data_IF_428705548117
#
_entry.id   IF_428705548117
#
_cell.length_a   1.000
_cell.length_b   1.000
_cell.length_c   1.000
_cell.angle_alpha   90.00
_cell.angle_beta   90.00
_cell.angle_gamma   90.00
#
_symmetry.space_group_name_H-M   'P 1'
#
loop_
_entity.id
_entity.type
_entity.pdbx_description
1 polymer ?
#
# COMPACT_ATOMS: atom_id res chain seq x y z
N UNK A 1 65.42 34.07 26.04
CA UNK A 1 64.59 32.60 26.55
C UNK A 1 64.17 33.07 28.33
N UNK A 2 62.87 33.65 28.57
CA UNK A 2 61.92 33.64 29.64
C UNK A 2 61.51 32.16 30.53
N UNK A 3 62.66 31.26 30.97
CA UNK A 3 61.77 30.30 31.67
C UNK A 3 61.23 31.08 33.23
N UNK A 4 59.56 29.62 33.38
CA UNK A 4 59.13 29.80 34.61
C UNK A 4 59.95 30.16 35.53
N UNK A 5 61.20 29.15 35.68
CA UNK A 5 62.07 29.28 36.74
C UNK A 5 62.96 30.68 37.18
N UNK A 6 62.70 31.49 36.19
CA UNK A 6 63.65 32.74 36.57
C UNK A 6 62.92 33.57 36.98
N UNK A 7 61.35 33.37 36.36
CA UNK A 7 60.41 34.48 37.55
C UNK A 7 60.20 34.14 38.93
N UNK A 8 60.02 32.76 38.93
CA UNK A 8 59.85 32.30 40.58
C UNK A 8 61.64 32.62 41.25
N UNK A 9 62.44 32.88 40.50
CA UNK A 9 64.10 32.90 41.49
C UNK A 9 63.59 34.19 41.51
N UNK A 10 63.17 35.52 40.29
CA UNK A 10 63.14 36.54 40.49
C UNK A 10 62.00 37.61 41.54
N UNK A 11 61.28 36.78 42.11
CA UNK A 11 59.69 37.15 42.99
C UNK A 11 60.15 36.41 44.12
N UNK A 12 61.05 35.93 44.51
CA UNK A 12 60.87 34.81 45.80
C UNK A 12 60.44 33.89 46.23
N UNK A 13 59.65 33.26 45.08
CA UNK A 13 58.41 32.36 44.96
C UNK A 13 58.85 30.90 45.71
N UNK A 14 60.10 30.54 45.53
CA UNK A 14 60.58 29.34 45.27
C UNK A 14 60.72 28.13 46.01
N UNK A 15 60.10 28.88 47.55
CA UNK A 15 60.00 28.08 48.70
C UNK A 15 58.86 27.74 48.64
N UNK A 16 57.87 27.71 47.85
CA UNK A 16 56.53 27.10 47.50
C UNK A 16 56.32 26.32 46.05
N UNK A 17 57.68 26.29 45.67
CA UNK A 17 58.11 25.66 44.65
C UNK A 17 57.82 24.12 44.21
N UNK A 18 56.36 23.69 43.93
CA UNK A 18 55.55 22.52 43.61
C UNK A 18 56.31 21.78 42.52
N UNK A 19 56.80 20.59 42.29
CA UNK A 19 57.69 20.15 41.20
C UNK A 19 56.90 19.41 40.59
N UNK A 20 55.51 18.69 40.90
CA UNK A 20 54.46 18.55 40.26
C UNK A 20 53.71 18.74 39.67
N UNK A 21 53.20 20.33 40.07
CA UNK A 21 52.72 21.34 39.65
C UNK A 21 53.47 21.71 38.24
N UNK A 22 54.52 21.64 38.18
CA UNK A 22 55.74 22.52 37.20
C UNK A 22 56.20 21.09 36.44
N UNK A 23 55.68 19.68 36.47
CA UNK A 23 56.38 18.91 35.39
C UNK A 23 55.62 19.23 33.53
N UNK A 24 56.14 20.02 33.69
CA UNK A 24 55.66 20.48 31.83
C UNK A 24 55.75 19.26 31.25
N UNK A 25 57.18 18.21 31.36
CA UNK A 25 56.93 17.14 30.66
C UNK A 25 55.84 16.08 30.74
N UNK A 26 55.31 16.11 32.01
CA UNK A 26 53.86 15.13 31.95
C UNK A 26 52.92 15.60 31.72
N UNK A 27 52.47 16.94 31.56
CA UNK A 27 51.84 17.63 30.56
C UNK A 27 51.52 17.60 29.45
N UNK A 28 52.58 17.70 28.86
CA UNK A 28 52.50 17.84 27.59
C UNK A 28 52.69 16.23 27.12
N UNK A 29 53.12 15.27 28.05
CA UNK A 29 53.07 13.89 27.12
C UNK A 29 51.48 13.23 27.22
N UNK A 30 50.33 13.80 28.24
CA UNK A 30 49.28 13.53 28.24
C UNK A 30 48.56 14.43 27.44
N UNK A 31 48.93 16.29 26.72
CA UNK A 31 48.63 16.31 25.79
C UNK A 31 48.84 15.62 24.90
N UNK A 32 49.97 15.20 24.10
CA UNK A 32 50.40 13.97 23.06
C UNK A 32 49.65 12.95 23.29
N UNK A 33 49.36 12.23 24.65
CA UNK A 33 47.90 11.05 24.26
C UNK A 33 46.89 11.38 24.05
N UNK A 34 46.27 12.79 24.11
CA UNK A 34 44.68 12.77 24.49
C UNK A 34 44.93 13.65 23.20
N UNK A 35 45.72 13.94 22.01
CA UNK A 35 45.79 14.33 20.68
C UNK A 35 45.74 12.90 19.71
N UNK A 36 44.66 12.81 19.18
CA UNK A 36 44.30 11.96 17.99
C UNK A 36 45.23 11.57 16.88
N UNK A 37 45.63 10.22 16.81
CA UNK A 37 46.90 9.95 15.70
C UNK A 37 46.26 10.43 14.19
N UNK A 38 47.20 10.89 13.63
CA UNK A 38 46.27 11.06 12.01
C UNK A 38 44.93 10.28 11.43
N UNK A 39 45.62 8.67 12.04
CA UNK A 39 44.97 7.40 11.30
C UNK A 39 43.68 7.51 11.84
N UNK A 40 43.69 7.73 13.47
CA UNK A 40 42.52 8.06 14.37
C UNK A 40 41.56 8.83 13.83
N UNK A 41 41.78 9.97 13.59
CA UNK A 41 41.27 11.28 13.13
C UNK A 41 40.53 11.19 11.84
N UNK A 42 41.63 10.65 10.84
CA UNK A 42 41.20 10.02 8.91
C UNK A 42 39.72 9.15 9.60
N UNK A 43 40.07 8.33 10.36
CA UNK A 43 38.67 6.68 10.82
C UNK A 43 37.99 7.71 11.09
N UNK A 44 37.97 8.55 11.80
CA UNK A 44 36.52 9.29 12.59
C UNK A 44 35.64 10.19 11.90
N UNK A 45 36.47 10.85 10.83
CA UNK A 45 36.18 11.99 9.92
C UNK A 45 35.24 10.77 9.18
N UNK A 46 36.10 9.95 8.48
CA UNK A 46 35.00 8.95 7.82
C UNK A 46 33.95 8.38 8.09
N UNK A 47 34.12 7.91 9.25
CA UNK A 47 32.74 7.38 9.76
C UNK A 47 31.36 8.47 9.93
N UNK A 48 32.16 9.32 10.35
CA UNK A 48 31.16 11.05 10.30
C UNK A 48 30.61 10.92 8.88
N UNK A 49 31.35 11.13 7.44
CA UNK A 49 31.17 11.02 6.13
C UNK A 49 30.09 10.05 5.53
N UNK A 50 30.31 8.75 6.18
CA UNK A 50 28.59 7.76 6.20
C UNK A 50 28.09 8.26 6.59
N UNK A 51 28.33 8.63 8.22
CA UNK A 51 26.71 8.54 8.60
C UNK A 51 25.94 9.98 7.81
N UNK A 52 26.84 10.66 7.27
CA UNK A 52 25.91 11.67 6.74
C UNK A 52 25.62 11.37 5.59
N UNK A 53 26.04 11.01 4.76
CA UNK A 53 25.23 10.04 3.12
C UNK A 53 24.53 8.99 3.63
N UNK A 54 24.68 8.45 4.73
CA UNK A 54 23.36 7.73 5.41
C UNK A 54 22.33 8.67 5.67
N UNK A 55 21.90 9.73 6.03
CA UNK A 55 21.31 10.23 6.37
C UNK A 55 20.91 11.46 5.46
N UNK A 56 21.67 11.76 4.28
CA UNK A 56 21.50 11.95 2.97
C UNK A 56 20.51 11.03 2.04
N UNK A 57 20.66 9.75 2.08
CA UNK A 57 19.98 8.63 1.87
C UNK A 57 18.88 8.23 2.53
N UNK A 58 18.79 8.22 3.39
CA UNK A 58 17.68 7.63 4.19
C UNK A 58 16.45 9.01 3.97
N UNK A 59 16.87 10.42 4.24
CA UNK A 59 15.77 11.87 3.89
C UNK A 59 15.85 11.34 2.57
N UNK A 60 16.40 10.95 1.61
CA UNK A 60 15.89 10.43 -0.26
C UNK A 60 14.64 9.39 0.04
N UNK A 61 15.21 8.42 1.02
CA UNK A 61 14.14 6.81 0.93
C UNK A 61 12.87 7.20 1.50
N UNK A 62 12.26 8.43 2.20
CA UNK A 62 11.23 8.65 2.42
C UNK A 62 10.57 9.86 2.01
N UNK A 63 10.27 9.85 0.69
CA UNK A 63 9.54 10.93 -0.43
C UNK A 63 8.07 11.32 0.21
N UNK A 64 7.49 12.38 0.49
CA UNK A 64 6.19 13.04 1.30
C UNK A 64 5.13 12.04 -0.01
N UNK A 65 5.98 11.94 -1.13
CA UNK A 65 4.83 11.42 -2.27
C UNK A 65 4.52 9.95 -2.49
N UNK A 66 5.35 9.09 -1.57
CA UNK A 66 4.77 7.69 -1.03
C UNK A 66 3.97 7.48 -0.35
N UNK A 67 3.94 8.35 0.67
CA UNK A 67 3.14 8.34 1.83
C UNK A 67 1.85 8.57 1.16
N UNK A 68 1.89 9.68 0.14
CA UNK A 68 0.39 10.09 -0.21
C UNK A 68 -0.18 9.50 -1.01
N UNK A 69 0.99 8.67 -2.20
CA UNK A 69 0.21 7.51 -3.02
C UNK A 69 -0.56 6.31 -2.47
N UNK A 70 0.55 5.64 -1.35
CA UNK A 70 -0.30 4.34 0.00
C UNK A 70 -1.57 5.00 0.42
N UNK A 71 -1.39 6.48 0.75
CA UNK A 71 -3.03 6.87 1.61
C UNK A 71 -4.29 6.95 -0.03
N UNK A 72 -3.85 7.54 -1.12
CA UNK A 72 -4.68 7.13 -1.84
C UNK A 72 -5.21 5.88 -2.35
N UNK A 73 -3.83 4.90 -2.60
CA UNK A 73 -4.71 4.11 -2.66
C UNK A 73 -5.56 3.16 -2.00
N UNK A 74 -5.15 3.31 -0.17
CA UNK A 74 -6.20 3.20 0.53
C UNK A 74 -7.57 3.26 0.65
N UNK A 75 -7.72 4.87 0.26
CA UNK A 75 -8.95 5.51 -0.24
C UNK A 75 -9.40 4.92 -1.57
N UNK A 76 -8.71 4.54 -2.36
CA UNK A 76 -9.19 3.69 -3.61
C UNK A 76 -9.96 2.34 -3.36
N UNK A 77 -8.97 1.47 -2.50
CA UNK A 77 -9.44 0.04 -2.19
C UNK A 77 -11.31 0.27 -1.11
N UNK A 78 -11.26 1.09 0.21
CA UNK A 78 -12.47 1.74 0.26
C UNK A 78 -13.56 2.00 -0.40
N UNK A 79 -13.56 3.25 -1.41
CA UNK A 79 -14.37 3.44 -2.62
C UNK A 79 -14.81 1.74 -2.68
N UNK A 80 -13.90 1.06 -3.46
CA UNK A 80 -14.32 -0.40 -4.40
C UNK A 80 -15.06 -0.93 -3.16
N UNK A 81 -14.94 -0.93 -1.89
CA UNK A 81 -15.30 -2.28 -0.87
C UNK A 81 -16.68 -1.56 -0.67
N UNK A 82 -16.61 0.37 -0.34
CA UNK A 82 -17.95 0.88 -0.17
C UNK A 82 -19.16 0.59 -1.58
N UNK A 83 -18.41 0.57 -2.69
CA UNK A 83 -19.52 0.05 -3.70
C UNK A 83 -19.84 -1.62 -3.94
N UNK A 84 -19.24 -1.79 -3.51
CA UNK A 84 -19.49 -3.38 -3.30
C UNK A 84 -20.54 -3.98 -2.13
N UNK A 85 -20.82 -3.27 -0.89
CA UNK A 85 -21.34 -3.02 -0.10
C UNK A 85 -22.52 -2.37 -0.17
N UNK A 86 -22.47 -1.36 -0.75
CA UNK A 86 -24.10 -0.96 -1.37
C UNK A 86 -24.75 -1.58 -2.61
N UNK A 87 -24.04 -2.12 -3.42
CA UNK A 87 -24.55 -2.95 -4.23
C UNK A 87 -25.10 -4.64 -3.59
N UNK A 88 -24.47 -4.65 -2.41
CA UNK A 88 -25.43 -6.00 -1.80
C UNK A 88 -26.52 -5.61 -0.50
N UNK A 89 -26.58 -4.36 -0.25
CA UNK A 89 -27.44 -3.72 0.64
C UNK A 89 -29.06 -3.64 -0.78
N UNK A 90 -28.95 -3.46 -2.02
CA UNK A 90 -29.64 -2.90 -2.85
C UNK A 90 -30.40 -4.46 -3.27
N UNK A 91 -29.59 -5.48 -3.21
CA UNK A 91 -29.66 -7.39 -3.46
C UNK A 91 -30.75 -7.92 -2.27
N UNK A 92 -30.03 -7.32 -1.46
CA UNK A 92 -30.60 -8.12 -0.02
C UNK A 92 -32.18 -6.93 -0.13
N UNK A 93 -32.40 -5.83 -0.27
CA UNK A 93 -33.28 -5.14 -0.23
C UNK A 93 -34.07 -5.76 -1.58
N UNK A 94 -33.92 -5.81 -2.26
CA UNK A 94 -34.80 -6.49 -3.40
C UNK A 94 -35.59 -7.80 -3.21
N UNK A 95 -34.74 -8.71 -2.80
CA UNK A 95 -34.89 -10.21 -2.61
C UNK A 95 -35.74 -9.74 -0.95
N UNK A 96 -35.59 -8.97 -0.08
CA UNK A 96 -36.42 -8.77 0.60
C UNK A 96 -38.19 -8.27 0.51
N UNK A 97 -38.27 -6.89 -0.64
CA UNK A 97 -39.36 -6.93 -1.39
C UNK A 97 -40.06 -8.21 -2.12
N UNK A 98 -39.67 -8.60 -2.87
CA UNK A 98 -39.61 -9.63 -3.77
C UNK A 98 -40.46 -11.04 -2.36
N UNK A 99 -39.54 -11.29 -1.93
CA UNK A 99 -40.61 -12.00 -0.32
C UNK A 99 -41.88 -11.54 -0.30
N UNK A 100 -41.92 -10.11 -0.09
CA UNK A 100 -42.99 -9.50 0.88
C UNK A 100 -44.15 -9.42 -0.12
N UNK A 101 -43.77 -9.25 -0.76
CA UNK A 101 -44.74 -8.39 -2.09
C UNK A 101 -45.82 -9.64 -2.90
N UNK A 102 -46.99 -9.40 -2.88
CA UNK A 102 -47.96 -10.53 -3.40
C UNK A 102 -48.80 -9.14 -4.45
N UNK A 103 -48.08 -7.74 -4.58
CA UNK A 103 -48.53 -7.07 -5.55
C UNK A 103 -47.78 -6.41 -6.79
N UNK A 104 -48.26 -7.07 -7.73
CA UNK A 104 -47.62 -6.59 -9.04
C UNK A 104 -47.28 -5.51 -9.57
N UNK A 105 -47.58 -3.99 -8.59
CA UNK A 105 -47.37 -2.80 -8.87
C UNK A 105 -45.82 -2.72 -8.07
N UNK A 106 -45.21 -3.23 -7.35
CA UNK A 106 -43.97 -3.20 -6.33
C UNK A 106 -42.98 -3.56 -7.84
N UNK A 107 -43.20 -3.72 -8.96
CA UNK A 107 -41.96 -3.85 -9.82
C UNK A 107 -41.31 -2.81 -10.32
N UNK A 108 -41.89 -2.03 -10.43
CA UNK A 108 -41.49 -0.52 -10.30
C UNK A 108 -40.27 -0.57 -9.88
N UNK A 109 -40.78 -0.96 -7.98
CA UNK A 109 -39.35 -0.72 -7.05
C UNK A 109 -38.43 -1.57 -7.11
N UNK A 110 -38.92 -2.59 -7.70
CA UNK A 110 -37.30 -3.94 -8.23
C UNK A 110 -36.29 -3.27 -9.29
N UNK A 111 -37.52 -2.75 -10.32
CA UNK A 111 -36.60 -2.32 -11.86
C UNK A 111 -35.87 -1.13 -11.13
N UNK A 112 -36.11 -0.29 -9.99
CA UNK A 112 -35.16 0.72 -8.71
C UNK A 112 -34.26 0.29 -8.35
N UNK A 113 -33.77 -0.98 -7.40
CA UNK A 113 -33.16 -1.84 -7.15
C UNK A 113 -31.81 -2.41 -8.09
N UNK A 114 -32.99 -3.05 -9.26
CA UNK A 114 -31.87 -3.29 -10.16
C UNK A 114 -30.62 -2.18 -10.73
N UNK A 115 -31.45 -1.37 -11.21
CA UNK A 115 -30.52 0.11 -11.98
C UNK A 115 -29.64 0.48 -11.28
N UNK A 116 -30.14 0.66 -9.46
CA UNK A 116 -29.20 0.72 -8.51
C UNK A 116 -27.56 -0.57 -8.26
N UNK A 117 -28.11 -1.39 -8.38
CA UNK A 117 -27.39 -2.96 -8.61
C UNK A 117 -26.36 -2.64 -9.47
N UNK A 118 -27.06 -2.07 -11.42
CA UNK A 118 -25.64 -2.19 -12.02
C UNK A 118 -24.94 -0.68 -11.56
N UNK A 119 -25.25 0.41 -11.29
CA UNK A 119 -24.78 1.08 -10.86
C UNK A 119 -23.56 0.93 -9.60
N UNK A 120 -23.75 0.68 -9.13
CA UNK A 120 -22.86 0.09 -7.96
C UNK A 120 -22.09 -0.62 -8.72
N UNK A 121 -22.41 -1.63 -9.01
CA UNK A 121 -21.46 -2.80 -10.20
C UNK A 121 -20.74 -1.93 -10.90
N UNK A 122 -20.96 -1.48 -11.72
CA UNK A 122 -20.39 -0.27 -12.36
C UNK A 122 -19.57 1.02 -11.59
N UNK A 123 -19.74 1.07 -10.59
CA UNK A 123 -18.55 2.18 -9.99
C UNK A 123 -17.74 0.99 -9.55
N UNK A 124 -18.08 0.37 -9.17
CA UNK A 124 -16.82 -0.85 -8.30
C UNK A 124 -16.03 -1.11 -9.32
N UNK A 125 -15.78 -1.23 -10.88
CA UNK A 125 -15.41 -1.63 -12.12
C UNK A 125 -14.36 -0.86 -12.49
N UNK A 126 -15.20 0.78 -12.22
CA UNK A 126 -14.46 1.76 -12.50
C UNK A 126 -13.30 2.16 -11.88
N UNK A 127 -13.86 1.91 -10.20
CA UNK A 127 -12.32 2.09 -9.56
C UNK A 127 -11.59 1.14 -9.31
N UNK A 128 -12.20 -0.35 -9.86
CA UNK A 128 -10.70 -1.19 -10.04
C UNK A 128 -9.95 -0.90 -11.30
N UNK A 129 -10.31 -0.81 -12.12
CA UNK A 129 -10.15 -0.26 -13.40
C UNK A 129 -8.94 1.18 -12.86
N UNK A 130 -9.41 2.07 -12.43
CA UNK A 130 -8.46 3.54 -11.56
C UNK A 130 -7.74 3.38 -11.05
N UNK A 131 -7.72 1.94 -10.13
CA UNK A 131 -6.08 1.31 -9.01
C UNK A 131 -5.48 0.64 -10.05
N UNK A 132 -5.86 -0.31 -10.73
CA UNK A 132 -5.05 -1.07 -11.95
C UNK A 132 -3.88 -0.41 -12.90
N UNK A 133 -4.58 0.82 -13.15
CA UNK A 133 -3.92 2.19 -13.96
C UNK A 133 -2.69 2.87 -13.02
N UNK A 134 -3.11 3.16 -12.21
CA UNK A 134 -1.85 3.71 -11.23
C UNK A 134 -1.28 3.37 -10.18
N UNK A 135 -1.82 1.74 -9.66
CA UNK A 135 -1.08 1.01 -8.99
C UNK A 135 -0.73 -0.51 -9.61
N UNK A 136 0.08 -0.65 -10.36
CA UNK A 136 0.43 -1.97 -11.58
C UNK A 136 0.91 -2.70 -10.02
N UNK A 137 1.60 -2.56 -9.06
CA UNK A 137 2.29 -3.53 -8.31
C UNK A 137 1.16 -3.95 -7.25
N UNK A 138 -0.18 -3.45 -6.68
CA UNK A 138 -1.19 -3.68 -6.03
C UNK A 138 -1.24 -5.32 -6.50
N UNK A 139 -1.02 -6.15 -6.45
CA UNK A 139 -1.15 -7.54 -6.70
C UNK A 139 -2.34 -8.05 -6.15
N UNK A 140 -2.85 -7.70 -5.04
CA UNK A 140 -3.73 -8.16 -4.33
C UNK A 140 -4.88 -7.82 -4.92
N UNK A 141 -5.27 -6.13 -5.24
CA UNK A 141 -6.33 -5.47 -5.73
C UNK A 141 -6.62 -6.42 -7.52
N UNK A 142 -5.19 -6.64 -8.02
CA UNK A 142 -6.14 -7.08 -8.82
C UNK A 142 -6.47 -8.82 -9.09
N UNK A 143 -6.15 -9.30 -8.29
CA UNK A 143 -6.31 -10.71 -8.19
C UNK A 143 -8.03 -10.34 -8.21
N UNK A 144 -8.36 -9.70 -6.72
CA UNK A 144 -9.89 -9.25 -6.37
C UNK A 144 -10.69 -8.98 -7.57
N UNK A 145 -9.83 -7.86 -8.25
CA UNK A 145 -10.60 -7.52 -9.47
C UNK A 145 -10.75 -8.66 -10.62
N UNK A 146 -9.93 -9.72 -11.02
CA UNK A 146 -10.33 -10.67 -11.77
C UNK A 146 -11.24 -11.83 -10.92
N UNK A 147 -11.11 -11.74 -10.14
CA UNK A 147 -13.07 -12.76 -9.24
C UNK A 147 -14.00 -11.59 -10.06
N UNK A 148 -13.80 -10.31 -9.67
CA UNK A 148 -14.98 -9.42 -9.74
C UNK A 148 -15.80 -9.33 -11.46
N UNK A 149 -14.65 -9.76 -12.13
CA UNK A 149 -15.02 -9.50 -13.45
C UNK A 149 -15.42 -10.76 -13.96
N UNK A 150 -14.91 -12.37 -13.49
CA UNK A 150 -15.81 -13.31 -13.15
C UNK A 150 -16.93 -13.53 -13.01
N UNK A 151 -17.08 -13.10 -11.67
CA UNK A 151 -18.05 -13.54 -11.12
C UNK A 151 -19.54 -12.29 -11.20
N UNK A 152 -19.24 -11.34 -11.08
CA UNK A 152 -19.61 -10.34 -11.28
C UNK A 152 -20.22 -9.25 -12.49
N UNK A 153 -19.18 -9.19 -13.49
CA UNK A 153 -19.17 -8.75 -14.90
C UNK A 153 -19.71 -9.63 -15.87
N UNK A 154 -19.04 -10.55 -15.46
CA UNK A 154 -19.49 -11.97 -16.64
C UNK A 154 -18.28 -11.63 -17.60
N UNK A 155 -16.70 -10.69 -17.67
CA UNK A 155 -16.39 -10.87 -18.53
C UNK A 155 -15.00 -11.43 -18.48
N UNK A 156 -15.24 -12.62 -19.37
CA UNK A 156 -13.94 -13.72 -18.85
C UNK A 156 -12.73 -13.14 -20.00
N UNK A 157 -13.11 -12.67 -20.55
CA UNK A 157 -12.13 -11.86 -21.99
C UNK A 157 -11.11 -11.04 -21.25
N UNK A 158 -11.77 -9.78 -20.20
CA UNK A 158 -11.17 -8.90 -19.46
C UNK A 158 -10.06 -9.47 -18.18
N UNK A 159 -10.64 -10.68 -17.88
CA UNK A 159 -10.11 -11.85 -16.52
C UNK A 159 -8.87 -11.97 -17.03
N UNK A 160 -8.95 -12.82 -18.21
CA UNK A 160 -7.49 -13.28 -19.05
C UNK A 160 -6.63 -12.45 -19.07
N UNK A 161 -6.80 -11.19 -19.61
CA UNK A 161 -6.02 -10.15 -19.88
C UNK A 161 -4.82 -10.06 -18.44
N UNK A 162 -5.85 -9.65 -17.45
CA UNK A 162 -5.47 -9.61 -16.06
C UNK A 162 -4.56 -10.96 -15.61
N UNK A 163 -4.70 -12.21 -15.48
CA UNK A 163 -4.37 -13.13 -15.17
C UNK A 163 -3.11 -13.14 -15.99
N UNK A 164 -2.83 -12.77 -17.55
CA UNK A 164 -1.37 -13.29 -18.22
C UNK A 164 -0.78 -12.12 -17.70
N UNK A 165 -1.06 -10.71 -17.20
CA UNK A 165 -0.04 -9.68 -17.53
C UNK A 165 0.83 -9.29 -15.67
N UNK A 166 -0.06 -10.65 -14.60
CA UNK A 166 0.63 -10.45 -13.06
C UNK A 166 1.48 -12.25 -13.48
N UNK A 167 1.24 -12.73 -14.46
CA UNK A 167 2.17 -13.61 -14.75
C UNK A 167 1.93 -15.30 -13.69
N UNK A 168 1.27 -16.32 -14.25
CA UNK A 168 1.39 -17.36 -13.64
C UNK A 168 0.46 -17.53 -12.15
N UNK A 169 -0.69 -16.95 -12.31
CA UNK A 169 -1.69 -16.79 -10.87
C UNK A 169 -1.85 -18.10 -10.96
N UNK A 170 -1.11 -19.50 -10.01
CA UNK A 170 -1.82 -20.52 -9.48
C UNK A 170 -3.43 -19.49 -8.61
N UNK A 171 -4.56 -19.77 -9.38
CA UNK A 171 -5.64 -19.35 -9.22
C UNK A 171 -6.17 -21.28 -8.52
N UNK A 172 -5.53 -21.20 -7.15
CA UNK A 172 -5.63 -22.39 -6.32
C UNK A 172 -7.37 -22.40 -6.00
N UNK A 173 -7.55 -22.97 -7.33
CA UNK A 173 -9.02 -23.26 -6.64
C UNK A 173 -9.72 -24.17 -8.11
N UNK A 174 -9.27 -25.43 -8.53
CA UNK A 174 -9.68 -26.18 -9.64
C UNK A 174 -10.98 -26.56 -9.79
N UNK A 175 -12.00 -25.59 -8.74
CA UNK A 175 -13.62 -26.09 -9.18
C UNK A 175 -14.14 -24.85 -10.12
N UNK A 176 -13.59 -23.91 -10.35
CA UNK A 176 -14.15 -22.54 -10.73
C UNK A 176 -14.31 -22.77 -12.30
N UNK A 177 -13.75 -23.34 -12.97
CA UNK A 177 -13.59 -23.40 -14.68
C UNK A 177 -14.33 -24.50 -15.15
N UNK A 178 -15.07 -25.27 -14.93
CA UNK A 178 -15.51 -26.26 -15.48
C UNK A 178 -17.37 -26.50 -15.13
N UNK A 179 -18.00 -24.93 -14.42
CA UNK A 179 -18.99 -24.60 -14.15
C UNK A 179 -19.62 -23.62 -15.23
N UNK A 180 -19.04 -23.12 -16.67
CA UNK A 180 -19.23 -22.30 -17.16
C UNK A 180 -19.99 -23.08 -18.38
N UNK A 181 -20.03 -24.08 -18.69
CA UNK A 181 -20.83 -24.75 -20.51
C UNK A 181 -21.69 -25.56 -19.79
N UNK A 182 -22.57 -25.92 -18.56
CA UNK A 182 -23.24 -27.04 -18.64
C UNK A 182 -24.67 -26.09 -17.77
N UNK A 183 -24.99 -25.14 -17.81
CA UNK A 183 -26.43 -24.16 -17.56
C UNK A 183 -27.32 -23.88 -18.41
N UNK A 184 -27.00 -24.31 -20.19
CA UNK A 184 -28.11 -23.30 -20.89
C UNK A 184 -28.72 -24.71 -21.94
N UNK A 185 -29.35 -25.57 -21.58
CA UNK A 185 -30.69 -26.51 -21.77
C UNK A 185 -31.82 -25.56 -21.63
N UNK A 186 -32.06 -24.90 -22.25
CA UNK A 186 -33.25 -24.05 -22.66
C UNK A 186 -34.54 -25.80 -23.05
N UNK A 187 -35.38 -25.70 -21.61
CA UNK A 187 -36.48 -26.40 -22.13
C UNK A 187 -37.44 -25.51 -22.49
N UNK A 188 -37.88 -26.13 -24.15
CA UNK A 188 -38.89 -25.35 -24.67
C UNK A 188 -39.93 -25.82 -24.05
N UNK A 189 -40.65 -24.75 -23.57
CA UNK A 189 -42.38 -25.29 -23.16
C UNK A 189 -42.70 -24.91 -24.74
N UNK A 190 -43.42 -25.71 -25.32
CA UNK A 190 -44.64 -25.86 -26.55
C UNK A 190 -45.67 -25.51 -25.55
N UNK A 191 -46.00 -24.44 -26.01
CA UNK A 191 -47.38 -23.72 -25.84
C UNK A 191 -47.90 -23.87 -27.37
N UNK A 192 -48.89 -24.63 -27.20
CA UNK A 192 -50.13 -25.17 -28.54
C UNK A 192 -51.12 -24.15 -28.21
N UNK A 193 -51.10 -23.24 -28.49
CA UNK A 193 -52.48 -22.29 -28.54
C UNK A 193 -52.72 -22.52 -29.81
N UNK A 194 -53.99 -23.06 -30.28
CA UNK A 194 -54.62 -23.59 -31.67
C UNK A 194 -56.06 -22.86 -31.21
N UNK A 195 -56.46 -21.30 -31.15
CA UNK A 195 -57.83 -20.58 -30.89
C UNK A 195 -58.80 -21.00 -32.34
N UNK A 196 -60.16 -21.54 -31.05
CA UNK A 196 -60.79 -21.84 -32.03
C UNK A 196 -61.54 -20.65 -32.75
N UNK A 197 -61.47 -21.47 -34.55
CA UNK A 197 -62.33 -20.59 -35.59
C UNK A 197 -63.83 -20.94 -35.22
N UNK A 198 -64.70 -20.20 -34.77
CA UNK A 198 -66.24 -20.35 -35.19
C UNK A 198 -66.49 -20.28 -37.06
N UNK A 199 -67.21 -20.77 -37.10
CA UNK A 199 -68.46 -20.59 -38.28
C UNK A 199 -69.39 -22.00 -37.88
#
# INVERSE_FOLDING_TARGET
>A
MYSMKIFYKKNNLLQKYDIELFNGNYMLNTAMELKLNMRQRYLINRAVDYIEIEKKENAKSITSNEVSSSLKLEELKLSAVGAHINGLKEIKELFVKLRNSTNNKDVLSYLANIRRISFYRNSANSQYKTITRHFTDAKDVIKVYILFLLDVMNDDEAANRYIQNIGNVKLNDKNFLNNSNNEMEAQEINININTEKKK
#
